data_IF_620094551695
#
_entry.id   IF_620094551695
#
_cell.length_a   1.000
_cell.length_b   1.000
_cell.length_c   1.000
_cell.angle_alpha   90.00
_cell.angle_beta   90.00
_cell.angle_gamma   90.00
#
_symmetry.space_group_name_H-M   'P 1'
#
loop_
_entity.id
_entity.type
_entity.pdbx_description
1 polymer ?
#
# COMPACT_ATOMS: atom_id res chain seq x y z
N UNK A 1 14.79 19.22 -11.47
CA UNK A 1 14.05 19.41 -10.28
C UNK A 1 13.19 20.48 -10.79
N UNK A 2 11.84 20.28 -11.53
CA UNK A 2 10.84 21.42 -12.02
C UNK A 2 9.85 21.71 -10.96
N UNK A 3 9.37 23.42 -11.05
CA UNK A 3 8.61 23.61 -10.10
C UNK A 3 7.22 23.22 -11.00
N UNK A 4 5.94 22.89 -10.86
CA UNK A 4 4.55 22.63 -11.42
C UNK A 4 3.71 23.12 -10.75
N UNK A 5 2.89 23.65 -11.36
CA UNK A 5 1.62 24.46 -10.59
C UNK A 5 1.90 26.06 -11.46
N UNK A 6 0.96 26.73 -10.60
CA UNK A 6 -0.12 26.50 -9.38
C UNK A 6 -0.75 25.75 -9.39
N UNK A 7 -1.45 25.13 -8.40
CA UNK A 7 -2.64 24.47 -8.49
C UNK A 7 -3.58 24.77 -7.49
N UNK A 8 -4.88 24.43 -7.83
CA UNK A 8 -5.88 24.53 -7.18
C UNK A 8 -6.21 23.76 -5.92
N UNK A 9 -6.26 22.76 -5.77
CA UNK A 9 -5.52 21.75 -4.56
C UNK A 9 -4.62 20.79 -4.95
N UNK A 10 -4.11 20.30 -3.90
CA UNK A 10 -3.05 19.48 -4.06
C UNK A 10 -3.85 17.92 -2.81
N UNK A 11 -4.01 17.02 -3.64
CA UNK A 11 -5.00 16.00 -2.72
C UNK A 11 -3.31 14.75 -2.46
N UNK A 12 -3.04 14.12 -1.48
CA UNK A 12 -2.28 12.81 -0.89
C UNK A 12 -2.97 11.65 -1.10
N UNK A 13 -2.69 11.11 -1.61
CA UNK A 13 -2.89 9.33 -1.60
C UNK A 13 -1.60 8.52 -0.66
N UNK A 14 -0.61 9.01 -0.57
CA UNK A 14 0.83 8.44 0.11
C UNK A 14 0.12 8.28 1.60
N UNK A 15 0.68 7.66 2.10
CA UNK A 15 0.75 7.15 3.66
C UNK A 15 1.00 8.10 4.71
N UNK A 16 0.01 7.50 6.11
CA UNK A 16 0.19 8.86 6.66
C UNK A 16 1.36 9.64 6.74
N UNK A 17 2.85 8.70 7.10
CA UNK A 17 3.76 9.92 7.59
C UNK A 17 5.07 10.13 6.29
N UNK A 18 4.07 9.95 5.12
CA UNK A 18 4.71 10.42 3.79
C UNK A 18 3.61 12.14 3.44
N UNK A 19 2.79 11.56 3.68
CA UNK A 19 1.48 12.85 3.87
C UNK A 19 2.36 13.78 5.11
N UNK A 20 1.96 13.67 6.09
CA UNK A 20 2.60 14.70 7.14
C UNK A 20 4.29 15.01 6.47
N UNK A 21 4.99 14.69 6.12
CA UNK A 21 6.29 15.02 5.56
C UNK A 21 5.83 16.20 4.57
N UNK A 22 4.77 15.95 3.66
CA UNK A 22 4.80 16.47 2.34
C UNK A 22 4.29 17.55 2.94
N UNK A 23 2.98 17.87 3.57
CA UNK A 23 1.91 18.63 4.02
C UNK A 23 2.63 19.33 5.12
N UNK A 24 3.45 19.60 5.92
CA UNK A 24 4.17 20.06 6.93
C UNK A 24 3.18 19.66 8.42
N UNK A 25 2.56 18.90 8.27
CA UNK A 25 1.25 18.71 9.08
C UNK A 25 1.09 17.10 10.10
N UNK A 26 2.00 17.78 11.43
CA UNK A 26 2.33 16.58 12.28
C UNK A 26 1.33 16.10 12.78
N UNK A 27 -0.23 17.08 12.70
CA UNK A 27 -1.50 15.57 13.40
C UNK A 27 -1.64 14.74 12.13
N UNK A 28 -1.03 14.51 10.97
CA UNK A 28 -1.24 13.50 9.90
C UNK A 28 -0.64 12.13 10.41
N UNK A 29 -0.81 11.68 11.51
CA UNK A 29 0.26 10.08 12.06
C UNK A 29 -0.91 8.85 11.62
N UNK A 30 -0.01 7.87 11.58
CA UNK A 30 -0.88 6.71 11.48
C UNK A 30 0.76 5.98 11.86
N UNK A 31 0.08 4.87 12.96
CA UNK A 31 0.79 3.89 13.13
C UNK A 31 0.64 2.52 12.08
N UNK A 32 1.93 2.05 11.38
CA UNK A 32 1.93 1.21 10.67
C UNK A 32 3.12 -0.12 10.68
N UNK A 33 2.28 -1.42 10.18
CA UNK A 33 2.86 -2.72 10.45
C UNK A 33 3.93 -2.67 8.81
N UNK A 34 5.23 -3.15 8.83
CA UNK A 34 6.02 -3.49 7.79
C UNK A 34 5.29 -4.77 7.10
N UNK A 35 5.60 -4.99 5.62
CA UNK A 35 5.25 -6.01 4.94
C UNK A 35 6.80 -6.21 4.37
N UNK A 36 7.55 -7.55 4.32
CA UNK A 36 8.23 -7.88 3.00
C UNK A 36 8.10 -8.83 2.56
N UNK A 37 7.54 -8.77 0.92
CA UNK A 37 7.21 -9.44 0.00
C UNK A 37 8.46 -10.13 -0.57
N UNK A 38 8.69 -11.16 -0.64
CA UNK A 38 9.26 -12.29 -1.71
C UNK A 38 8.96 -12.35 -3.20
N UNK A 39 9.01 -12.38 -3.96
CA UNK A 39 8.70 -12.72 -5.26
C UNK A 39 10.22 -13.54 -5.96
N UNK A 40 9.46 -14.52 -6.15
CA UNK A 40 10.84 -16.19 -6.33
C UNK A 40 10.40 -16.71 -8.04
N UNK A 41 10.90 -17.30 -8.46
CA UNK A 41 10.83 -17.74 -9.78
C UNK A 41 10.76 -19.26 -9.54
N UNK A 42 9.47 -20.10 -9.99
CA UNK A 42 9.82 -21.53 -9.36
C UNK A 42 10.16 -22.21 -10.67
N UNK A 43 10.34 -23.56 -11.03
CA UNK A 43 10.30 -24.70 -11.52
C UNK A 43 9.36 -24.95 -11.79
N UNK A 44 8.13 -25.49 -11.32
CA UNK A 44 7.23 -26.34 -11.28
C UNK A 44 6.46 -25.69 -10.50
N UNK A 45 4.81 -25.21 -11.62
CA UNK A 45 3.54 -24.61 -10.31
C UNK A 45 3.42 -25.39 -9.26
N UNK A 46 2.98 -25.28 -7.91
CA UNK A 46 2.64 -25.46 -7.01
C UNK A 46 0.68 -25.92 -7.52
N UNK A 47 0.49 -26.84 -6.61
CA UNK A 47 -0.88 -27.59 -6.56
C UNK A 47 -2.30 -26.19 -5.98
N UNK A 48 -1.83 -25.38 -5.50
CA UNK A 48 -2.66 -24.09 -5.24
C UNK A 48 -2.18 -22.93 -6.34
N UNK A 49 -3.24 -22.10 -6.01
CA UNK A 49 -3.30 -20.64 -6.54
C UNK A 49 -2.63 -19.68 -5.64
N UNK A 50 -3.09 -19.51 -4.38
CA UNK A 50 -2.92 -18.91 -3.02
C UNK A 50 -2.81 -19.73 -1.57
N UNK A 51 -2.01 -19.80 -1.03
CA UNK A 51 -2.70 -20.18 0.36
C UNK A 51 -2.36 -19.11 1.89
N UNK A 52 -3.01 -19.39 2.56
CA UNK A 52 -2.50 -18.34 4.16
C UNK A 52 -1.69 -19.71 4.75
N UNK A 53 -0.36 -19.02 5.80
CA UNK A 53 0.54 -19.80 6.30
C UNK A 53 0.48 -19.59 7.40
N UNK A 54 0.54 -20.69 8.70
CA UNK A 54 0.47 -20.10 10.09
C UNK A 54 1.91 -20.41 10.86
N UNK A 55 2.54 -20.52 11.83
CA UNK A 55 3.76 -20.85 12.23
C UNK A 55 4.67 -20.79 12.07
N UNK A 56 4.72 -19.78 10.68
CA UNK A 56 6.06 -19.37 9.65
C UNK A 56 6.35 -18.11 9.73
N UNK A 57 7.54 -17.60 9.03
CA UNK A 57 7.66 -16.38 9.00
C UNK A 57 6.81 -15.64 7.44
N UNK A 58 6.36 -16.02 6.99
CA UNK A 58 5.63 -16.18 5.34
C UNK A 58 4.03 -16.21 5.98
N UNK A 59 3.59 -15.65 6.33
CA UNK A 59 2.21 -15.63 6.35
C UNK A 59 1.01 -15.84 5.08
N UNK A 60 1.30 -15.44 3.57
CA UNK A 60 0.50 -15.63 2.99
C UNK A 60 1.30 -15.90 1.62
N UNK A 61 1.24 -16.53 0.75
CA UNK A 61 1.70 -16.69 -0.75
C UNK A 61 0.76 -16.93 -1.99
N UNK A 62 1.11 -16.41 -2.91
CA UNK A 62 0.15 -16.86 -4.33
C UNK A 62 1.10 -16.80 -5.07
N UNK A 63 0.70 -18.28 -6.22
CA UNK A 63 1.17 -18.09 -7.72
C UNK A 63 0.75 -16.81 -8.74
N UNK A 64 1.84 -16.29 -9.23
CA UNK A 64 1.48 -15.12 -10.21
C UNK A 64 0.59 -15.32 -11.53
N UNK A 65 0.86 -16.81 -11.82
CA UNK A 65 0.37 -17.07 -12.94
C UNK A 65 -1.29 -17.54 -13.13
N UNK A 66 -1.69 -17.80 -11.63
CA UNK A 66 -3.39 -18.17 -11.22
C UNK A 66 -4.41 -16.56 -11.12
N UNK A 67 -3.19 -15.57 -11.37
CA UNK A 67 -3.94 -13.95 -11.38
C UNK A 67 -4.44 -13.68 -12.89
N UNK A 68 -5.65 -13.38 -13.07
CA UNK A 68 -6.22 -12.87 -14.58
C UNK A 68 -5.28 -12.55 -15.58
N UNK A 69 -5.77 -12.92 -16.87
CA UNK A 69 -4.87 -12.65 -17.72
C UNK A 69 -3.08 -12.98 -17.59
N UNK A 70 -2.67 -14.06 -16.75
CA UNK A 70 -1.22 -14.01 -16.72
C UNK A 70 -0.91 -15.48 -16.38
N UNK A 71 -2.13 -16.42 -17.31
CA UNK A 71 -1.88 -17.79 -17.63
C UNK A 71 -0.60 -18.09 -18.70
N UNK A 72 -0.79 -17.01 -19.16
CA UNK A 72 0.40 -17.00 -20.56
C UNK A 72 1.98 -17.07 -19.88
N UNK A 73 1.97 -16.54 -18.79
CA UNK A 73 3.75 -16.29 -18.39
C UNK A 73 4.43 -17.32 -18.54
N UNK A 74 5.30 -17.03 -19.28
CA UNK A 74 6.50 -18.25 -19.44
C UNK A 74 7.19 -18.98 -18.23
N UNK A 75 7.46 -17.54 -17.25
CA UNK A 75 8.19 -17.85 -16.08
C UNK A 75 6.88 -18.05 -14.78
N UNK A 76 6.89 -19.17 -14.23
CA UNK A 76 6.51 -19.06 -12.99
C UNK A 76 6.51 -18.06 -11.81
N UNK A 77 6.10 -18.08 -10.96
CA UNK A 77 6.59 -17.42 -9.61
C UNK A 77 5.55 -17.29 -8.82
N UNK A 78 6.08 -17.06 -7.59
CA UNK A 78 5.17 -16.93 -6.32
C UNK A 78 5.97 -15.67 -5.69
N UNK A 79 4.54 -14.82 -5.34
CA UNK A 79 4.47 -13.63 -4.31
C UNK A 79 4.36 -14.44 -2.77
N UNK A 80 5.66 -13.92 -1.64
CA UNK A 80 5.20 -14.50 -0.42
C UNK A 80 5.47 -12.92 0.01
N UNK A 81 4.30 -12.79 1.01
CA UNK A 81 3.81 -11.89 1.85
C UNK A 81 4.98 -12.56 3.78
N UNK A 82 5.61 -11.82 4.25
CA UNK A 82 6.06 -12.26 5.31
C UNK A 82 5.08 -11.75 6.41
N UNK A 83 5.12 -12.22 7.70
CA UNK A 83 4.23 -12.40 8.78
C UNK A 83 4.23 -10.85 8.88
N UNK A 84 3.39 -9.42 9.59
CA UNK A 84 3.55 -8.51 9.66
C UNK A 84 4.59 -7.98 11.02
N UNK A 85 4.10 -8.88 12.17
CA UNK A 85 5.15 -9.13 13.42
C UNK A 85 6.42 -9.45 12.91
N UNK A 86 6.90 -10.55 12.62
CA UNK A 86 7.78 -11.15 12.27
C UNK A 86 8.80 -9.99 11.08
N UNK A 87 7.95 -9.15 10.49
CA UNK A 87 8.37 -8.02 9.24
C UNK A 87 8.95 -6.93 10.43
N UNK A 88 8.55 -6.55 11.41
CA UNK A 88 8.40 -5.18 12.34
C UNK A 88 9.93 -5.48 12.93
N UNK A 89 10.09 -6.83 13.50
CA UNK A 89 11.58 -7.49 14.54
C UNK A 89 12.28 -8.10 13.39
N UNK A 90 12.25 -7.46 11.99
CA UNK A 90 13.74 -7.72 11.13
C UNK A 90 13.80 -6.62 10.15
N UNK A 91 13.17 -5.31 11.25
CA UNK A 91 13.12 -4.20 9.73
C UNK A 91 15.02 -3.74 9.86
N UNK A 92 15.28 -3.49 10.86
CA UNK A 92 16.92 -3.57 11.08
C UNK A 92 17.88 -4.51 10.73
N UNK A 93 17.56 -5.90 10.36
CA UNK A 93 18.59 -7.22 9.93
C UNK A 93 18.98 -6.44 8.34
N UNK A 94 19.83 -6.91 7.87
CA UNK A 94 20.22 -6.83 6.44
C UNK A 94 19.30 -7.73 5.65
N UNK A 95 19.07 -6.94 4.29
CA UNK A 95 18.21 -7.35 3.34
C UNK A 95 18.69 -9.40 2.81
N UNK A 96 19.57 -9.60 2.57
CA UNK A 96 19.94 -10.91 2.43
C UNK A 96 19.88 -11.98 3.45
N UNK A 97 20.17 -11.58 4.22
CA UNK A 97 19.45 -12.34 5.86
C UNK A 97 17.97 -12.50 5.43
N UNK A 98 17.13 -11.61 5.85
CA UNK A 98 15.79 -11.55 5.78
C UNK A 98 15.21 -12.41 4.55
N UNK A 99 16.25 -12.10 3.07
CA UNK A 99 15.81 -13.01 2.31
C UNK A 99 15.66 -14.50 2.01
N UNK A 100 16.81 -14.62 2.74
CA UNK A 100 17.66 -16.45 3.35
C UNK A 100 16.67 -16.94 3.99
N UNK A 101 15.97 -16.27 5.33
CA UNK A 101 15.06 -16.95 5.88
C UNK A 101 13.87 -17.05 5.26
N UNK A 102 13.26 -16.09 4.38
CA UNK A 102 11.88 -16.09 3.98
C UNK A 102 11.87 -17.13 2.76
N UNK A 103 12.99 -17.36 2.30
CA UNK A 103 13.69 -18.76 0.78
C UNK A 103 13.57 -19.99 1.87
N UNK A 104 13.75 -20.02 2.85
CA UNK A 104 14.07 -21.29 4.02
C UNK A 104 12.77 -21.90 4.39
N UNK A 105 12.14 -20.66 4.86
CA UNK A 105 10.79 -20.57 5.20
C UNK A 105 9.82 -21.35 3.70
N UNK A 106 9.90 -20.82 2.49
CA UNK A 106 9.31 -21.30 1.64
C UNK A 106 10.06 -22.67 1.07
N UNK A 107 10.77 -23.06 1.56
CA UNK A 107 11.67 -24.54 1.28
C UNK A 107 10.96 -25.54 2.16
N UNK A 108 10.40 -25.26 3.27
CA UNK A 108 10.12 -25.80 4.56
C UNK A 108 8.50 -26.08 4.22
N UNK A 109 8.07 -25.28 3.32
CA UNK A 109 6.34 -25.40 2.65
C UNK A 109 6.35 -26.66 1.70
N UNK A 110 7.58 -27.07 1.50
CA UNK A 110 8.03 -28.26 0.43
C UNK A 110 7.14 -27.78 -1.37
N UNK A 111 7.51 -26.75 -1.53
CA UNK A 111 7.26 -25.68 -3.01
C UNK A 111 8.44 -26.09 -3.62
N UNK A 112 8.79 -26.72 -4.61
CA UNK A 112 9.80 -27.30 -5.03
C UNK A 112 10.58 -26.18 -6.19
N UNK A 113 11.39 -26.26 -6.50
CA UNK A 113 11.96 -25.75 -7.74
C UNK A 113 12.41 -24.18 -7.56
N UNK A 114 12.29 -23.21 -6.07
CA UNK A 114 12.82 -22.30 -5.77
C UNK A 114 14.36 -21.64 -6.38
N UNK A 115 14.00 -20.79 -7.08
CA UNK A 115 15.18 -20.31 -7.77
C UNK A 115 15.83 -19.06 -7.22
N UNK A 116 16.51 -19.22 -5.95
CA UNK A 116 16.68 -18.68 -4.71
C UNK A 116 17.97 -17.57 -5.40
N UNK A 117 18.76 -17.48 -6.56
CA UNK A 117 19.67 -16.73 -6.55
C UNK A 117 18.92 -15.32 -7.65
N UNK A 118 17.48 -15.90 -8.02
CA UNK A 118 16.68 -15.10 -9.09
C UNK A 118 15.52 -13.75 -8.18
N UNK A 119 16.07 -14.92 -7.02
CA UNK A 119 14.35 -14.14 -5.99
C UNK A 119 14.85 -12.93 -5.35
N UNK A 120 13.73 -11.70 -5.25
CA UNK A 120 13.77 -10.63 -5.06
C UNK A 120 13.20 -10.21 -3.53
N UNK A 121 13.26 -9.31 -3.00
CA UNK A 121 12.76 -8.85 -1.70
C UNK A 121 12.53 -7.56 -1.85
N UNK A 122 11.19 -7.28 -1.32
CA UNK A 122 11.03 -5.78 -1.12
C UNK A 122 10.21 -5.57 0.28
N UNK A 123 10.66 -4.57 0.80
CA UNK A 123 10.31 -3.83 2.27
C UNK A 123 9.12 -2.74 1.66
N UNK A 124 7.59 -3.16 2.40
CA UNK A 124 6.65 -2.34 2.37
C UNK A 124 7.04 -1.60 3.62
N UNK A 125 7.56 -0.45 4.49
CA UNK A 125 7.62 -0.17 5.36
C UNK A 125 6.11 0.43 6.19
N UNK A 126 5.41 1.35 5.32
CA UNK A 126 3.83 1.47 5.45
C UNK A 126 3.11 0.59 4.77
N UNK A 127 2.74 -0.87 5.20
CA UNK A 127 2.29 -1.73 4.08
C UNK A 127 0.85 -1.85 4.87
N UNK A 128 0.55 -1.56 6.44
CA UNK A 128 -0.86 -2.03 6.72
C UNK A 128 -0.91 -0.84 8.02
N UNK A 129 -1.87 0.05 8.10
CA UNK A 129 -2.41 1.01 9.14
C UNK A 129 -2.68 -0.09 10.17
N UNK A 130 -2.10 0.21 11.76
CA UNK A 130 -2.61 -0.38 12.32
C UNK A 130 -4.16 -0.19 13.07
N UNK A 131 -5.22 1.13 12.93
CA UNK A 131 -5.96 1.58 12.87
C UNK A 131 -6.25 2.60 11.60
N UNK A 132 -8.21 2.34 11.67
CA UNK A 132 -7.94 3.09 10.65
C UNK A 132 -8.59 4.87 11.18
N UNK A 133 -8.19 6.12 10.89
CA UNK A 133 -8.69 7.18 11.84
C UNK A 133 -10.04 7.67 12.27
N UNK A 134 -9.86 8.96 13.14
CA UNK A 134 -11.32 9.44 13.54
C UNK A 134 -12.01 10.21 12.41
N UNK A 135 -11.25 10.23 11.18
CA UNK A 135 -12.21 11.34 10.38
C UNK A 135 -12.19 9.79 8.74
N UNK A 136 -12.59 10.26 7.96
CA UNK A 136 -12.78 9.44 6.52
C UNK A 136 -11.74 9.96 5.50
N UNK A 137 -11.39 11.34 6.10
CA UNK A 137 -10.47 11.83 5.00
C UNK A 137 -9.38 13.07 5.74
N UNK A 138 -8.42 13.49 5.18
CA UNK A 138 -7.75 15.04 5.52
C UNK A 138 -8.45 15.92 4.64
N UNK A 139 -8.56 16.94 5.28
CA UNK A 139 -9.59 18.28 4.81
C UNK A 139 -9.19 19.79 5.11
N UNK A 140 -8.16 20.43 4.34
CA UNK A 140 -8.10 22.01 4.90
C UNK A 140 -8.60 22.69 3.54
N UNK A 141 -9.07 23.49 4.11
CA UNK A 141 -10.08 24.19 3.20
C UNK A 141 -9.21 25.71 2.82
N UNK A 142 -8.69 26.36 3.71
CA UNK A 142 -7.76 27.15 3.68
C UNK A 142 -6.19 27.09 3.03
N UNK A 143 -5.63 26.21 3.60
CA UNK A 143 -4.62 25.82 2.64
C UNK A 143 -4.74 24.74 1.15
N UNK A 144 -5.84 24.62 0.78
CA UNK A 144 -6.36 23.56 0.03
C UNK A 144 -5.59 22.22 -0.66
N UNK A 145 -5.44 21.75 0.80
CA UNK A 145 -4.93 20.81 1.22
C UNK A 145 -5.73 19.37 1.54
N UNK A 146 -5.32 18.42 0.78
CA UNK A 146 -6.51 17.55 1.31
C UNK A 146 -5.82 15.96 1.03
N UNK A 147 -6.63 15.16 2.36
CA UNK A 147 -5.84 13.37 2.04
C UNK A 147 -6.65 11.76 2.27
N UNK A 148 -6.77 11.08 1.56
CA UNK A 148 -7.28 10.21 1.27
C UNK A 148 -6.65 8.72 1.35
N UNK A 149 -6.80 7.81 1.78
CA UNK A 149 -6.21 6.61 1.94
C UNK A 149 -6.92 5.63 2.73
N UNK A 150 -6.15 4.26 2.63
CA UNK A 150 -6.71 2.92 3.55
C UNK A 150 -6.41 3.35 4.99
N UNK A 151 -5.69 4.60 5.21
CA UNK A 151 -5.19 4.94 7.15
C UNK A 151 -6.13 5.54 7.69
N UNK A 152 -7.17 5.98 6.77
CA UNK A 152 -8.10 6.15 7.05
C UNK A 152 -9.63 5.64 7.85
N UNK A 153 -9.69 4.92 6.63
CA UNK A 153 -10.96 4.24 6.74
C UNK A 153 -10.93 2.43 7.06
N UNK A 154 -9.78 2.10 6.99
CA UNK A 154 -9.74 0.91 6.95
C UNK A 154 -8.40 -0.12 6.83
N UNK A 155 -7.62 -0.89 6.28
CA UNK A 155 -6.53 -1.47 5.96
C UNK A 155 -6.65 -1.84 4.71
N UNK A 156 -7.54 -2.03 3.95
CA UNK A 156 -7.75 -2.51 2.40
C UNK A 156 -8.47 -1.50 1.36
N UNK A 157 -8.45 -2.25 0.53
CA UNK A 157 -9.02 -1.62 -0.76
C UNK A 157 -10.06 -0.69 -0.88
N UNK A 158 -11.12 -1.35 -0.37
CA UNK A 158 -12.69 -0.91 0.19
C UNK A 158 -12.16 0.64 0.78
N UNK A 159 -11.51 0.31 2.01
CA UNK A 159 -11.24 1.20 3.02
C UNK A 159 -10.69 2.85 2.21
N UNK A 160 -9.61 2.32 1.05
CA UNK A 160 -8.95 3.37 0.77
C UNK A 160 -9.91 4.19 -0.39
N UNK A 161 -10.94 3.44 -1.02
CA UNK A 161 -12.07 3.85 -1.53
C UNK A 161 -12.42 4.12 -1.16
N UNK A 162 -13.37 3.89 -0.15
CA UNK A 162 -14.40 5.16 0.61
C UNK A 162 -13.87 6.18 1.06
N UNK A 163 -12.56 6.07 1.20
CA UNK A 163 -11.66 7.82 1.54
C UNK A 163 -12.16 8.02 0.76
N UNK A 164 -11.55 7.91 -0.10
CA UNK A 164 -11.46 9.20 -1.59
C UNK A 164 -12.54 9.22 -2.18
N UNK A 165 -13.97 8.23 -2.39
CA UNK A 165 -15.36 8.50 -2.85
C UNK A 165 -15.54 9.75 -1.28
N UNK A 166 -15.50 9.87 0.09
CA UNK A 166 -15.75 10.66 0.86
C UNK A 166 -15.53 12.07 0.85
N UNK A 167 -13.82 11.96 0.32
CA UNK A 167 -13.35 13.38 -0.10
C UNK A 167 -13.84 13.79 -1.54
N UNK A 168 -13.67 13.20 -2.53
CA UNK A 168 -14.38 13.42 -3.48
C UNK A 168 -15.09 14.38 -3.30
N UNK A 169 -16.79 13.35 -2.62
CA UNK A 169 -17.45 14.11 -2.63
C UNK A 169 -18.03 15.69 -1.90
N UNK A 170 -17.29 15.61 -1.02
CA UNK A 170 -16.41 17.07 -0.68
C UNK A 170 -16.42 17.98 -1.17
N UNK A 171 -14.53 17.55 -1.49
CA UNK A 171 -13.92 18.67 -3.07
C UNK A 171 -15.16 19.22 -4.14
N UNK A 172 -15.76 18.39 -4.32
CA UNK A 172 -16.77 18.95 -5.61
C UNK A 172 -18.17 19.53 -5.34
N UNK A 173 -18.56 19.44 -3.66
CA UNK A 173 -19.19 20.34 -3.25
C UNK A 173 -18.16 22.08 -2.90
N UNK A 174 -17.26 21.74 -2.43
CA UNK A 174 -16.62 23.21 -2.20
C UNK A 174 -15.92 23.76 -3.88
N UNK A 175 -16.48 23.38 -4.79
CA UNK A 175 -15.47 23.78 -5.97
C UNK A 175 -16.83 24.16 -6.75
N UNK A 176 -17.95 23.65 -6.21
CA UNK A 176 -19.02 24.12 -7.27
C UNK A 176 -19.85 25.52 -6.05
N UNK A 177 -19.72 25.36 -5.04
CA UNK A 177 -19.63 26.82 -3.99
C UNK A 177 -18.95 27.96 -4.44
N UNK A 178 -17.79 27.64 -4.53
CA UNK A 178 -16.92 29.24 -5.04
C UNK A 178 -17.20 29.14 -6.38
N UNK A 179 -17.58 28.19 -7.18
CA UNK A 179 -18.18 28.95 -8.63
C UNK A 179 -19.52 29.46 -8.58
N UNK A 180 -20.08 29.19 -7.73
CA UNK A 180 -21.61 29.77 -7.40
C UNK A 180 -21.24 31.15 -6.84
N UNK A 181 -20.35 31.49 -5.81
CA UNK A 181 -19.85 32.93 -5.57
C UNK A 181 -19.06 33.74 -6.47
N UNK A 182 -18.44 33.67 -7.05
CA UNK A 182 -17.65 34.19 -8.20
C UNK A 182 -18.90 34.11 -9.91
N UNK A 183 -19.86 33.88 -9.89
CA UNK A 183 -20.87 34.60 -10.59
C UNK A 183 -21.39 35.39 -10.31
N UNK A 184 -22.31 35.27 -8.97
CA UNK A 184 -22.41 36.39 -8.20
C UNK A 184 -21.93 37.66 -8.59
N UNK A 185 -20.32 37.66 -7.81
CA UNK A 185 -19.71 39.08 -8.15
C UNK A 185 -19.30 39.40 -9.49
N UNK A 186 -19.81 38.59 -10.39
CA UNK A 186 -19.24 39.41 -11.43
C UNK A 186 -20.63 39.93 -12.30
N UNK A 187 -21.73 39.49 -11.45
CA UNK A 187 -23.00 40.41 -11.95
C UNK A 187 -23.60 41.15 -10.90
N UNK A 188 -22.88 41.58 -10.30
CA UNK A 188 -22.80 43.02 -9.24
C UNK A 188 -21.69 43.83 -9.49
#
# INVERSE_FOLDING_TARGET
DGRFGPFDWVVSTAPAPQTQTIFNKPELDAPYNAAFALMVPVGERPEFDAAVVRDSPVSWLAVTSSKPERSQLKQLGIVAHADSQWSDKNLDVPADKVKGELLDALEALAIGGLQRELATLHLWRFSRPLAAGPQPYFFDSREHLAACGDWFMGDNVEGAFDSAHALFLTLRKQIADKRAECEIDKNT
#
